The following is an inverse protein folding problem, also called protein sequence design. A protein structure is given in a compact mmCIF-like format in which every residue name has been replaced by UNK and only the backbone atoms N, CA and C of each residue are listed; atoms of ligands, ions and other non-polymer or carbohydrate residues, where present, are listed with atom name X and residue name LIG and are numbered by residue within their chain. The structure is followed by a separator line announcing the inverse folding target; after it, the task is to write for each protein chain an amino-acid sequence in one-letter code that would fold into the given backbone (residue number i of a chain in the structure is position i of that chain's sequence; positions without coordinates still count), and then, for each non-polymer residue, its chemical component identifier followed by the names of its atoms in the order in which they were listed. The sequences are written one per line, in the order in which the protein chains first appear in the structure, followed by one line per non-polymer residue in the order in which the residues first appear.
data_IF_195952944267
#
_entry.id   IF_195952944267
#
_cell.length_a   1.000
_cell.length_b   1.000
_cell.length_c   1.000
_cell.angle_alpha   90.00
_cell.angle_beta   90.00
_cell.angle_gamma   90.00
#
_symmetry.space_group_name_H-M   'P 1'
#
loop_
_entity.id
_entity.type
_entity.pdbx_description
1 polymer ?
#
# COMPACT_ATOMS: atom_id res chain seq x y z
N UNK A 1 -8.74 4.05 -7.25
CA UNK A 1 -9.83 4.16 -5.57
C UNK A 1 -8.74 5.15 -5.01
N UNK A 2 -8.65 6.56 -5.46
CA UNK A 2 -8.16 7.59 -5.09
C UNK A 2 -9.27 8.31 -4.29
N UNK A 3 -9.28 8.98 -3.25
CA UNK A 3 -10.64 9.49 -2.78
C UNK A 3 -10.28 11.12 -2.88
N UNK A 4 -8.75 11.13 -2.40
CA UNK A 4 -8.21 12.65 -2.51
C UNK A 4 -7.95 12.97 -4.16
N UNK A 5 -8.00 13.70 -4.51
CA UNK A 5 -7.60 14.02 -6.02
C UNK A 5 -6.43 14.97 -5.84
N UNK A 6 -5.86 15.81 -4.63
CA UNK A 6 -4.68 16.45 -4.92
C UNK A 6 -3.81 15.26 -4.58
N UNK A 7 -3.98 14.37 -3.56
CA UNK A 7 -2.89 13.17 -3.46
C UNK A 7 -2.75 12.51 -4.26
N UNK A 8 -4.10 12.21 -4.95
CA UNK A 8 -3.59 11.25 -6.22
C UNK A 8 -2.58 11.63 -7.76
N UNK A 9 -2.98 12.90 -7.76
CA UNK A 9 -2.39 13.85 -8.79
C UNK A 9 -1.01 14.07 -8.32
N UNK A 10 -0.88 14.48 -6.90
CA UNK A 10 1.11 14.11 -6.56
C UNK A 10 1.48 12.61 -6.86
N UNK A 11 0.75 11.46 -6.44
CA UNK A 11 1.37 10.45 -6.69
C UNK A 11 1.60 10.00 -9.04
N UNK A 12 0.80 10.65 -9.52
CA UNK A 12 0.92 10.34 -10.93
C UNK A 12 2.00 11.96 -11.17
N UNK A 13 2.24 12.68 -10.57
CA UNK A 13 3.63 13.68 -11.21
C UNK A 13 4.96 12.89 -10.72
N UNK A 14 4.44 12.69 -9.54
CA UNK A 14 5.89 12.07 -8.52
C UNK A 14 6.46 11.23 -9.39
N UNK A 15 5.25 10.33 -10.22
CA UNK A 15 6.32 8.50 -10.28
C UNK A 15 5.99 8.54 -12.32
N UNK A 16 5.70 9.85 -12.45
CA UNK A 16 5.80 9.91 -14.14
C UNK A 16 4.94 9.01 -14.81
N UNK A 17 3.55 8.80 -14.27
CA UNK A 17 2.81 7.68 -14.67
C UNK A 17 1.82 8.60 -15.27
N UNK A 18 1.31 7.87 -16.64
CA UNK A 18 0.01 8.01 -17.73
C UNK A 18 -1.14 8.58 -16.68
N UNK A 19 -1.71 9.41 -17.45
CA UNK A 19 -3.28 9.72 -16.66
C UNK A 19 -4.02 8.02 -16.95
N UNK A 20 -5.12 8.03 -16.38
CA UNK A 20 -5.77 6.61 -16.53
C UNK A 20 -6.93 6.99 -17.76
N UNK A 21 -7.13 6.60 -18.72
CA UNK A 21 -8.32 6.71 -19.21
C UNK A 21 -9.30 6.32 -19.35
N UNK A 22 -9.90 5.78 -18.87
CA UNK A 22 -11.22 5.94 -17.75
C UNK A 22 -10.74 6.04 -16.02
N UNK A 23 -12.10 6.73 -15.44
CA UNK A 23 -11.93 7.32 -14.02
C UNK A 23 -13.40 6.97 -13.29
N UNK A 24 -13.43 5.63 -13.00
CA UNK A 24 -14.57 5.57 -12.16
C UNK A 24 -15.19 6.54 -11.57
N UNK A 25 -14.94 6.93 -10.93
CA UNK A 25 -15.67 8.34 -10.03
C UNK A 25 -15.78 7.59 -8.76
N UNK A 26 -15.39 6.55 -8.07
CA UNK A 26 -16.30 5.63 -7.08
C UNK A 26 -16.18 6.31 -5.98
N UNK A 27 -15.95 6.93 -4.81
CA UNK A 27 -15.66 7.86 -3.76
C UNK A 27 -16.04 6.55 -2.55
N UNK A 28 -15.41 6.76 -1.49
CA UNK A 28 -15.20 6.52 -0.39
C UNK A 28 -16.64 5.80 0.23
N UNK A 29 -16.65 4.43 0.94
CA UNK A 29 -18.33 3.67 1.66
C UNK A 29 -17.61 2.79 2.43
N UNK A 30 -18.67 1.88 2.84
CA UNK A 30 -18.88 0.64 3.39
C UNK A 30 -17.85 -0.62 2.12
N UNK A 31 -17.22 -1.29 2.48
CA UNK A 31 -16.80 -2.33 1.77
C UNK A 31 -17.88 -2.89 0.57
N UNK A 32 -18.80 -3.11 0.68
CA UNK A 32 -19.95 -3.36 -0.11
C UNK A 32 -20.39 -2.46 -0.77
N UNK A 33 -20.80 -1.43 -0.41
CA UNK A 33 -21.27 -0.03 -1.45
C UNK A 33 -20.00 -0.34 -2.48
N UNK A 34 -18.90 0.15 -2.18
CA UNK A 34 -17.63 0.56 -2.65
C UNK A 34 -17.76 -0.47 -4.22
N UNK A 35 -17.70 -1.60 -3.29
CA UNK A 35 -17.39 -3.17 -4.42
C UNK A 35 -18.84 -3.32 -5.32
N UNK A 36 -20.05 -3.05 -5.21
CA UNK A 36 -20.98 -2.74 -6.00
C UNK A 36 -21.01 -1.52 -7.43
N UNK A 37 -20.32 -0.33 -6.38
CA UNK A 37 -20.17 0.69 -7.65
C UNK A 37 -19.47 0.41 -8.26
N UNK A 38 -17.69 -0.10 -8.32
CA UNK A 38 -17.16 -0.35 -8.90
C UNK A 38 -17.42 -1.64 -10.19
N UNK A 39 -18.34 -2.43 -9.84
CA UNK A 39 -19.07 -3.26 -10.48
C UNK A 39 -19.78 -2.92 -11.64
N UNK A 40 -20.31 -2.35 -10.94
CA UNK A 40 -21.58 -1.29 -11.66
C UNK A 40 -20.70 0.07 -13.05
N UNK A 41 -19.69 0.58 -12.19
CA UNK A 41 -19.52 0.88 -13.66
C UNK A 41 -18.20 0.68 -14.43
N UNK A 42 -17.62 -0.04 -14.06
CA UNK A 42 -16.63 -1.08 -14.78
C UNK A 42 -17.25 -1.76 -15.85
N UNK A 43 -18.54 -2.62 -15.54
CA UNK A 43 -19.64 -3.41 -16.58
C UNK A 43 -19.08 -2.45 -17.66
N UNK A 44 -20.04 -1.70 -18.09
CA UNK A 44 -20.41 -1.07 -19.78
C UNK A 44 -18.94 -1.01 -20.30
N UNK A 45 -17.96 -0.54 -19.35
CA UNK A 45 -16.14 0.04 -20.00
C UNK A 45 -15.51 -1.30 -20.50
N UNK A 46 -15.97 -2.55 -20.21
CA UNK A 46 -15.79 -4.11 -19.94
C UNK A 46 -16.41 -4.28 -21.51
N UNK A 47 -17.56 -4.56 -21.57
CA UNK A 47 -18.51 -4.60 -22.84
C UNK A 47 -18.28 -3.52 -24.10
N UNK A 48 -17.96 -2.42 -23.93
CA UNK A 48 -17.76 -1.52 -25.09
C UNK A 48 -16.20 -1.70 -25.57
N UNK A 49 -15.63 -1.87 -24.94
CA UNK A 49 -13.92 -2.20 -25.02
C UNK A 49 -13.44 -3.40 -25.49
N UNK A 50 -14.03 -4.68 -25.03
CA UNK A 50 -14.05 -6.03 -25.14
C UNK A 50 -12.45 -6.58 -24.98
N UNK A 51 -12.31 -6.57 -24.07
CA UNK A 51 -11.06 -6.59 -23.71
C UNK A 51 -10.38 -8.08 -24.03
N UNK A 52 -9.40 -8.86 -24.11
CA UNK A 52 -8.99 -10.35 -24.32
C UNK A 52 -8.48 -10.47 -22.40
N UNK A 53 -7.95 -10.04 -22.38
CA UNK A 53 -7.33 -9.70 -20.86
C UNK A 53 -7.71 -8.19 -20.04
N UNK A 54 -7.96 -8.87 -18.72
CA UNK A 54 -8.00 -7.53 -17.63
C UNK A 54 -6.90 -7.88 -17.14
N UNK A 55 -5.91 -6.97 -16.22
CA UNK A 55 -5.52 -7.21 -15.24
C UNK A 55 -5.64 -6.47 -13.83
N UNK A 56 -5.77 -7.33 -12.85
CA UNK A 56 -6.08 -6.48 -11.71
C UNK A 56 -4.61 -6.90 -10.88
N UNK A 57 -4.68 -5.81 -9.75
CA UNK A 57 -3.26 -5.78 -9.09
C UNK A 57 -3.85 -5.77 -7.67
N UNK A 58 -3.01 -6.49 -7.07
CA UNK A 58 -3.25 -6.59 -4.96
C UNK A 58 -4.63 -7.33 -4.53
N UNK A 59 -5.24 -6.61 -3.60
CA UNK A 59 -6.53 -6.92 -2.98
C UNK A 59 -7.34 -6.22 -2.12
N UNK A 60 -7.62 -5.34 -3.02
CA UNK A 60 -8.71 -3.92 -2.61
C UNK A 60 -9.97 -4.37 -2.95
N UNK A 61 -10.73 -3.83 -2.71
CA UNK A 61 -12.16 -3.97 -3.35
C UNK A 61 -12.56 -3.71 -4.86
N UNK A 62 -11.17 -2.48 -5.37
CA UNK A 62 -11.46 -2.81 -7.19
C UNK A 62 -11.28 -3.71 -7.60
N UNK A 63 -10.01 -4.80 -6.77
CA UNK A 63 -9.50 -5.89 -7.16
C UNK A 63 -10.46 -6.56 -7.99
N UNK A 64 -10.79 -7.30 -6.63
CA UNK A 64 -11.84 -8.40 -6.72
C UNK A 64 -13.50 -8.01 -7.22
N UNK A 65 -13.73 -6.55 -7.13
CA UNK A 65 -15.07 -5.80 -8.36
C UNK A 65 -14.56 -6.19 -9.65
N UNK A 66 -13.62 -5.70 -10.20
CA UNK A 66 -13.07 -5.92 -11.56
C UNK A 66 -12.96 -7.45 -12.03
N UNK A 67 -12.35 -8.31 -11.19
CA UNK A 67 -11.95 -9.83 -11.22
C UNK A 67 -13.44 -10.43 -11.43
N UNK A 68 -14.53 -10.01 -10.37
CA UNK A 68 -16.12 -10.38 -10.80
C UNK A 68 -16.46 -10.17 -11.72
N UNK A 69 -16.16 -8.96 -12.32
CA UNK A 69 -17.23 -8.74 -13.96
C UNK A 69 -16.98 -9.24 -14.92
N UNK A 70 -15.27 -9.36 -14.96
CA UNK A 70 -14.69 -10.14 -15.78
C UNK A 70 -14.72 -11.67 -16.12
N UNK A 71 -14.91 -12.39 -14.96
CA UNK A 71 -14.87 -13.47 -14.99
C UNK A 71 -16.57 -14.22 -15.30
N UNK A 72 -17.33 -12.92 -15.29
CA UNK A 72 -19.24 -13.49 -15.58
C UNK A 72 -19.19 -13.08 -16.82
N UNK A 73 -18.69 -12.53 -17.61
CA UNK A 73 -18.44 -12.17 -18.77
C UNK A 73 -17.72 -12.47 -19.49
N UNK A 74 -16.96 -14.31 -18.98
CA UNK A 74 -16.08 -14.54 -19.81
C UNK A 74 -14.85 -14.20 -20.29
N UNK A 75 -14.41 -13.18 -19.99
CA UNK A 75 -12.96 -12.06 -20.15
C UNK A 75 -11.96 -12.89 -19.09
N UNK A 76 -10.89 -13.06 -19.86
CA UNK A 76 -9.17 -13.75 -18.81
C UNK A 76 -9.28 -12.58 -17.87
N UNK A 77 -9.00 -12.93 -16.57
CA UNK A 77 -8.29 -12.41 -15.88
C UNK A 77 -7.02 -12.78 -15.34
N UNK A 78 -5.68 -11.76 -15.34
CA UNK A 78 -4.70 -12.09 -14.36
C UNK A 78 -4.38 -11.01 -13.65
N UNK A 79 -4.30 -11.96 -12.32
CA UNK A 79 -3.97 -11.26 -10.91
C UNK A 79 -2.45 -11.20 -10.54
N UNK A 80 -1.60 -10.23 -10.85
CA UNK A 80 -0.58 -9.44 -10.34
C UNK A 80 -0.57 -9.53 -8.48
N UNK A 81 0.45 -9.87 -8.35
CA UNK A 81 0.54 -9.62 -6.22
C UNK A 81 -0.75 -10.96 -5.57
N UNK A 82 -0.58 -12.39 -6.59
CA UNK A 82 -0.92 -13.25 -6.51
C UNK A 82 -0.44 -14.07 -4.86
N UNK A 83 -1.43 -15.23 -4.35
CA UNK A 83 -0.96 -16.22 -3.71
C UNK A 83 -0.53 -15.88 -2.07
N UNK A 84 -0.58 -14.38 -2.07
CA UNK A 84 0.32 -14.11 -0.63
C UNK A 84 -1.39 -14.36 0.44
N UNK A 85 -1.21 -14.61 1.58
CA UNK A 85 -1.56 -15.11 2.88
C UNK A 85 -1.74 -14.52 3.82
N UNK A 86 -2.12 -13.49 4.38
CA UNK A 86 -2.42 -13.24 6.29
C UNK A 86 -2.88 -14.32 7.00
N UNK A 87 -3.78 -15.23 6.81
CA UNK A 87 -4.38 -16.42 6.97
C UNK A 87 -5.16 -15.96 8.39
N UNK A 88 -5.49 -14.29 7.86
CA UNK A 88 -6.39 -13.95 8.90
C UNK A 88 -7.68 -13.55 8.27
N UNK A 89 -8.95 -13.88 8.28
CA UNK A 89 -10.20 -14.09 7.87
C UNK A 89 -10.82 -12.89 8.35
N UNK A 90 -10.40 -12.06 9.27
CA UNK A 90 -11.36 -10.83 9.47
C UNK A 90 -10.55 -9.25 9.05
N UNK A 91 -9.52 -9.37 8.06
CA UNK A 91 -9.30 -8.76 7.32
C UNK A 91 -10.06 -8.72 5.78
N UNK A 92 -10.60 -7.94 5.37
CA UNK A 92 -11.08 -7.85 4.32
C UNK A 92 -10.33 -8.24 2.75
N UNK A 93 -9.20 -7.43 2.98
CA UNK A 93 -8.22 -7.71 1.68
C UNK A 93 -8.08 -9.42 2.14
N UNK A 94 -7.46 -10.12 2.78
CA UNK A 94 -7.66 -11.46 2.84
C UNK A 94 -8.48 -12.41 2.33
N UNK A 95 -10.05 -11.76 2.31
CA UNK A 95 -11.02 -12.38 1.97
C UNK A 95 -10.87 -12.00 0.03
N UNK A 96 -10.60 -10.35 -0.58
CA UNK A 96 -10.56 -10.30 -1.67
C UNK A 96 -9.36 -10.99 -2.43
N UNK A 97 -8.21 -10.97 -1.69
CA UNK A 97 -7.06 -11.79 -2.45
C UNK A 97 -7.47 -12.98 -2.78
N UNK A 98 -7.76 -14.33 -1.72
CA UNK A 98 -8.32 -15.59 -1.63
C UNK A 98 -9.17 -15.77 -2.90
N UNK A 99 -10.38 -14.54 -3.19
CA UNK A 99 -11.29 -15.02 -4.17
C UNK A 99 -11.21 -14.39 -5.70
N UNK A 100 -10.10 -13.35 -5.16
CA UNK A 100 -9.62 -12.82 -6.70
C UNK A 100 -8.90 -14.21 -7.84
N UNK A 101 -7.84 -14.71 -6.45
CA UNK A 101 -7.51 -15.92 -6.95
C UNK A 101 -8.11 -17.18 -7.23
N UNK A 102 -8.82 -17.27 -6.72
CA UNK A 102 -9.94 -18.28 -7.18
C UNK A 102 -10.70 -18.68 -8.85
N UNK A 103 -11.02 -17.42 -9.10
CA UNK A 103 -11.45 -17.07 -10.29
C UNK A 103 -10.71 -16.24 -11.01
N UNK A 104 -9.37 -16.54 -10.88
CA UNK A 104 -8.62 -15.64 -12.10
C UNK A 104 -7.94 -16.56 -13.08
N UNK A 105 -7.38 -16.57 -14.49
CA UNK A 105 -6.98 -17.42 -15.38
C UNK A 105 -5.46 -17.52 -15.03
N UNK A 106 -4.29 -16.20 -14.64
CA UNK A 106 -3.67 -16.60 -14.82
C UNK A 106 -2.97 -15.92 -13.30
N UNK A 107 -2.24 -16.30 -12.56
CA UNK A 107 -1.80 -16.16 -11.08
C UNK A 107 -0.12 -15.51 -11.07
N UNK A 108 0.27 -14.27 -10.92
CA UNK A 108 1.51 -13.44 -11.10
C UNK A 108 1.75 -13.45 -9.53
N UNK A 109 3.10 -14.53 -9.10
CA UNK A 109 3.17 -14.47 -7.61
C UNK A 109 4.54 -13.96 -7.48
N UNK A 110 4.74 -13.02 -6.36
CA UNK A 110 5.60 -12.33 -5.83
C UNK A 110 6.82 -13.50 -5.17
N UNK A 111 6.45 -14.48 -4.67
CA UNK A 111 7.04 -15.17 -3.72
C UNK A 111 6.84 -16.66 -3.86
N UNK A 112 8.32 -17.51 -3.61
CA UNK A 112 8.07 -19.14 -3.59
C UNK A 112 6.43 -19.31 -2.89
N UNK A 113 6.29 -18.67 -1.55
CA UNK A 113 5.47 -19.14 -0.43
C UNK A 113 3.95 -18.91 -0.92
N UNK A 114 4.20 -17.93 -1.89
CA UNK A 114 2.57 -17.62 -2.61
C UNK A 114 2.46 -18.68 -3.85
N UNK A 115 3.39 -19.29 -4.27
CA UNK A 115 3.14 -20.40 -5.34
C UNK A 115 2.91 -21.69 -4.31
N UNK A 116 3.23 -22.17 -3.30
CA UNK A 116 2.77 -22.86 -2.42
C UNK A 116 1.44 -23.03 -1.62
N UNK A 117 0.82 -21.67 -1.65
CA UNK A 117 -0.07 -21.43 -1.23
C UNK A 117 -1.23 -21.48 -2.22
N UNK A 118 -0.92 -20.66 -3.35
CA UNK A 118 -1.90 -21.39 -4.46
C UNK A 118 -1.98 -23.16 -4.60
N UNK A 119 -1.24 -23.55 -4.48
CA UNK A 119 -0.92 -25.06 -4.82
C UNK A 119 -1.77 -25.46 -3.76
N UNK A 120 -1.68 -25.28 -2.92
CA UNK A 120 -2.47 -25.93 -1.66
C UNK A 120 -4.17 -25.96 -1.32
N UNK A 121 -4.45 -24.46 -1.88
CA UNK A 121 -6.00 -24.56 -2.50
C UNK A 121 -6.65 -24.92 -3.84
N UNK A 122 -5.60 -25.82 -4.30
CA UNK A 122 -5.93 -26.53 -5.33
C UNK A 122 -6.08 -25.74 -6.68
N UNK A 123 -5.33 -24.77 -6.79
CA UNK A 123 -4.81 -24.00 -8.03
C UNK A 123 -3.77 -24.94 -9.01
N UNK A 124 -4.51 -25.10 -10.63
CA UNK A 124 -3.64 -25.68 -11.32
C UNK A 124 -2.01 -25.02 -11.27
N UNK A 125 -0.88 -25.89 -11.65
CA UNK A 125 0.36 -25.19 -11.33
C UNK A 125 0.57 -24.26 -13.02
N UNK A 126 -0.85 -24.82 -14.28
CA UNK A 126 -0.64 -24.35 -15.07
C UNK A 126 -0.73 -22.52 -15.12
N UNK A 127 -1.74 -22.54 -14.46
CA UNK A 127 -2.09 -20.58 -13.87
C UNK A 127 -1.77 -20.18 -13.36
N UNK A 128 -0.12 -20.37 -12.45
CA UNK A 128 0.79 -19.61 -11.77
C UNK A 128 1.76 -19.58 -12.22
N UNK A 129 2.64 -18.02 -12.09
CA UNK A 129 3.67 -17.94 -12.71
C UNK A 129 4.69 -16.91 -11.74
N UNK A 130 5.56 -17.36 -11.32
CA UNK A 130 6.31 -16.64 -9.85
C UNK A 130 7.11 -15.59 -11.10
N UNK A 131 7.10 -14.33 -11.04
CA UNK A 131 7.53 -13.34 -11.60
C UNK A 131 8.14 -12.07 -10.46
N UNK A 132 8.15 -12.17 -9.24
CA UNK A 132 8.61 -11.62 -7.59
C UNK A 132 7.98 -10.20 -7.38
N UNK A 133 8.33 -9.77 -6.87
CA UNK A 133 7.46 -8.67 -6.27
C UNK A 133 8.22 -7.28 -7.11
N UNK A 134 6.88 -6.72 -8.26
CA UNK A 134 7.05 -5.46 -8.93
C UNK A 134 7.07 -4.35 -8.20
N UNK A 135 6.57 -4.32 -6.86
CA UNK A 135 7.06 -2.96 -6.06
C UNK A 135 8.22 -3.10 -5.82
N UNK A 136 9.50 -3.91 -5.92
CA UNK A 136 10.96 -4.17 -5.66
C UNK A 136 11.51 -3.61 -7.42
N UNK A 137 10.53 -3.52 -8.50
CA UNK A 137 11.04 -3.39 -9.57
C UNK A 137 10.81 -1.65 -9.77
N UNK A 138 9.89 -0.89 -9.19
CA UNK A 138 9.05 0.17 -9.12
C UNK A 138 10.62 0.86 -8.06
N UNK A 139 10.71 0.74 -6.73
CA UNK A 139 11.48 1.11 -5.76
C UNK A 139 12.88 1.43 -6.70
N UNK A 140 13.46 0.08 -7.00
CA UNK A 140 14.98 0.54 -7.77
C UNK A 140 15.04 1.38 -8.83
N UNK A 141 13.58 1.35 -9.75
CA UNK A 141 13.80 2.84 -11.21
C UNK A 141 13.61 3.85 -10.36
N UNK A 142 12.83 4.30 -8.89
CA UNK A 142 12.33 5.37 -8.58
C UNK A 142 13.49 5.72 -7.47
N UNK A 143 14.60 4.56 -6.88
CA UNK A 143 15.73 5.34 -6.25
C UNK A 143 16.29 6.02 -6.89
N UNK A 144 16.83 5.81 -8.24
CA UNK A 144 17.54 6.80 -9.06
C UNK A 144 17.51 8.33 -8.88
N UNK A 145 16.15 8.50 -8.76
CA UNK A 145 14.83 9.88 -9.17
C UNK A 145 15.37 10.20 -8.20
N UNK A 146 15.14 9.49 -6.50
CA UNK A 146 15.06 9.82 -5.66
C UNK A 146 16.61 10.33 -4.83
N UNK A 147 17.45 9.92 -6.08
CA UNK A 147 18.68 10.70 -5.31
C UNK A 147 19.06 12.14 -5.21
N UNK A 148 18.07 12.75 -6.49
CA UNK A 148 18.04 14.10 -6.84
C UNK A 148 16.98 14.90 -5.58
N UNK A 149 16.37 14.33 -4.75
CA UNK A 149 15.48 15.22 -3.60
C UNK A 149 16.54 16.11 -2.60
N UNK A 150 16.22 16.89 -2.40
CA UNK A 150 17.18 17.80 -1.13
C UNK A 150 16.30 17.55 0.05
N UNK A 151 15.59 16.42 0.33
CA UNK A 151 14.84 16.59 1.61
C UNK A 151 15.85 16.61 2.66
N UNK A 152 17.05 15.49 2.35
CA UNK A 152 17.93 15.19 3.67
C UNK A 152 18.24 16.70 3.85
N UNK A 153 19.09 17.56 3.07
CA UNK A 153 19.44 19.02 3.20
C UNK A 153 18.38 20.14 3.77
N UNK A 154 17.24 19.71 3.42
CA UNK A 154 15.65 20.49 3.77
C UNK A 154 15.60 20.46 5.39
N UNK A 155 15.66 19.23 5.66
CA UNK A 155 15.32 18.74 7.18
C UNK A 155 16.37 18.80 7.98
N UNK A 156 17.89 19.21 7.01
CA UNK A 156 18.87 18.91 8.45
C UNK A 156 19.12 17.79 8.89
N UNK A 157 18.87 16.70 8.83
CA UNK A 157 19.55 15.25 8.43
C UNK A 157 20.88 15.46 8.64
N UNK A 158 21.58 14.89 9.55
CA UNK A 158 23.26 14.98 10.36
C UNK A 158 23.75 13.58 9.40
N UNK A 159 24.65 13.82 8.67
CA UNK A 159 25.66 12.92 8.38
C UNK A 159 25.59 11.43 8.40
N UNK A 160 25.29 11.56 9.77
CA UNK A 160 25.07 10.31 10.76
C UNK A 160 24.30 9.46 10.68
N UNK A 161 24.25 7.96 11.29
CA UNK A 161 23.07 7.18 11.59
C UNK A 161 21.92 7.97 11.76
N UNK A 162 20.75 7.50 11.32
CA UNK A 162 19.82 7.68 11.80
C UNK A 162 18.52 6.93 11.50
N UNK A 163 17.63 6.81 11.86
CA UNK A 163 16.78 6.22 11.77
C UNK A 163 15.25 6.80 11.25
N UNK A 164 14.21 5.99 10.43
CA UNK A 164 13.33 6.39 9.84
C UNK A 164 11.79 5.47 10.60
N UNK A 165 11.11 6.28 10.83
CA UNK A 165 10.01 5.28 11.27
C UNK A 165 8.63 5.60 10.60
N UNK A 166 7.84 4.99 10.23
CA UNK A 166 6.34 4.59 9.94
C UNK A 166 5.62 4.20 11.21
N UNK A 167 4.46 4.86 11.40
CA UNK A 167 3.77 3.76 12.27
C UNK A 167 2.14 4.62 11.86
N UNK A 168 1.32 3.81 11.70
CA UNK A 168 -0.08 4.12 11.02
C UNK A 168 -1.18 3.42 11.21
N UNK A 169 -0.35 2.23 11.89
CA UNK A 169 -1.84 1.25 11.85
C UNK A 169 -2.87 1.35 13.32
N UNK A 170 -4.05 1.05 12.97
CA UNK A 170 -5.26 1.18 13.85
C UNK A 170 -4.90 0.49 14.94
N UNK A 171 -4.85 -1.05 15.42
CA UNK A 171 -3.59 -1.53 16.07
C UNK A 171 -3.09 -1.42 16.48
N UNK A 172 -1.94 -0.33 16.49
CA UNK A 172 -0.78 0.15 16.88
C UNK A 172 -0.87 1.39 17.35
N UNK A 173 -1.86 1.87 17.43
CA UNK A 173 -2.40 3.74 17.89
C UNK A 173 -3.35 3.87 18.20
N UNK A 174 -4.55 3.28 17.98
CA UNK A 174 -5.68 3.87 18.70
C UNK A 174 -5.99 3.38 20.01
N UNK A 175 -5.36 2.17 20.87
CA UNK A 175 -5.14 1.99 21.80
C UNK A 175 -3.66 3.18 22.75
N UNK A 176 -4.47 3.17 23.74
CA UNK A 176 -3.14 4.33 24.71
C UNK A 176 -2.15 3.64 25.25
N UNK A 177 -2.80 2.18 25.99
CA UNK A 177 -1.36 1.72 26.55
C UNK A 177 -0.28 0.54 25.44
N UNK A 178 -0.87 0.41 24.25
CA UNK A 178 -0.49 -0.26 23.22
C UNK A 178 0.72 0.91 22.61
N UNK A 179 0.53 1.71 22.25
CA UNK A 179 0.61 2.92 21.85
C UNK A 179 2.12 3.58 22.97
N UNK A 180 1.73 3.54 23.85
CA UNK A 180 2.38 3.80 24.91
C UNK A 180 3.55 3.34 25.00
N UNK A 181 3.21 1.74 25.07
CA UNK A 181 4.72 0.57 25.16
C UNK A 181 5.23 1.09 23.68
N UNK A 182 4.71 1.10 23.04
CA UNK A 182 5.41 1.42 21.36
C UNK A 182 6.44 2.78 21.49
N UNK A 183 5.77 3.62 22.30
CA UNK A 183 6.54 4.91 22.20
C UNK A 183 7.74 5.08 23.11
N UNK A 184 7.27 4.22 24.10
CA UNK A 184 8.66 4.44 25.20
C UNK A 184 9.99 3.43 24.88
N UNK A 185 9.69 2.58 23.78
CA UNK A 185 10.52 1.91 23.14
C UNK A 185 11.19 2.59 22.01
N UNK A 186 10.36 3.40 21.24
CA UNK A 186 11.05 3.84 20.35
C UNK A 186 11.77 5.68 21.15
N UNK A 187 11.58 5.77 22.10
CA UNK A 187 11.92 7.05 22.89
C UNK A 187 13.79 6.65 23.58
N UNK A 188 13.66 5.16 23.97
CA UNK A 188 14.79 4.83 24.27
C UNK A 188 16.12 4.45 23.01
N UNK A 189 15.76 3.84 22.47
CA UNK A 189 16.33 3.76 20.24
C UNK A 189 16.83 5.01 20.40
N UNK A 190 16.20 6.62 20.63
CA UNK A 190 15.97 7.62 19.87
C UNK A 190 17.59 7.98 20.88
N UNK A 191 17.68 7.55 21.94
CA UNK A 191 18.76 8.27 22.75
C UNK A 191 20.31 8.00 21.95
N UNK A 192 20.39 6.49 21.47
CA UNK A 192 21.52 6.00 20.64
C UNK A 192 21.57 6.75 19.30
N UNK A 193 20.27 6.39 18.72
CA UNK A 193 19.92 6.66 16.98
C UNK A 193 18.67 7.57 16.81
N UNK A 194 19.20 9.04 16.36
CA UNK A 194 17.70 10.27 16.28
C UNK A 194 16.93 8.90 14.98
N UNK A 195 15.85 9.44 15.46
CA UNK A 195 14.61 8.52 14.73
C UNK A 195 13.77 10.13 13.72
N UNK A 196 13.83 10.29 12.76
CA UNK A 196 13.03 10.86 12.10
C UNK A 196 11.32 10.40 11.19
N UNK A 197 10.42 10.44 11.70
CA UNK A 197 9.01 10.52 11.89
C UNK A 197 8.03 11.23 10.89
N UNK A 198 8.14 11.02 9.79
CA UNK A 198 6.98 11.51 9.02
C UNK A 198 5.66 10.89 9.77
N UNK A 199 4.95 11.77 10.21
CA UNK A 199 3.65 11.15 11.40
C UNK A 199 2.15 11.07 10.21
N UNK A 200 2.00 9.80 10.48
CA UNK A 200 0.27 10.01 9.43
C UNK A 200 -0.61 10.96 10.28
N UNK A 201 -1.29 11.79 9.59
CA UNK A 201 -2.71 12.61 10.62
C UNK A 201 -3.11 11.44 11.33
N UNK A 202 -3.75 10.32 11.46
CA UNK A 202 -4.31 9.50 12.57
C UNK A 202 -3.53 9.53 13.73
N UNK A 203 -1.84 9.24 13.18
CA UNK A 203 -1.12 9.12 14.37
C UNK A 203 -1.02 10.70 15.48
N UNK A 204 -0.77 11.01 14.25
CA UNK A 204 -0.41 12.42 14.86
C UNK A 204 -1.81 13.37 15.83
N UNK A 205 -3.10 13.16 15.26
CA UNK A 205 -4.25 13.10 16.06
C UNK A 205 -4.44 12.39 17.61
N UNK A 206 -3.78 10.91 17.43
CA UNK A 206 -3.61 9.98 18.96
C UNK A 206 -2.22 10.98 19.79
N UNK A 207 -1.65 11.10 19.07
CA UNK A 207 -0.07 11.87 20.01
C UNK A 207 -0.59 13.12 20.92
N UNK A 208 -1.60 13.64 20.14
CA UNK A 208 -2.61 14.95 20.72
C UNK A 208 -3.44 14.55 21.58
N UNK A 209 -4.04 13.14 21.37
CA UNK A 209 -5.12 13.02 21.97
C UNK A 209 -5.03 12.05 23.53
N UNK A 210 -4.04 11.68 23.14
CA UNK A 210 -3.11 11.03 24.52
C UNK A 210 -1.95 11.48 25.05
N UNK A 211 -1.93 12.67 24.90
CA UNK A 211 -0.79 13.63 25.78
C UNK A 211 0.80 13.03 25.58
N UNK A 212 0.99 12.32 24.52
CA UNK A 212 2.73 12.26 24.13
C UNK A 212 3.36 13.01 23.44
N UNK A 213 3.19 14.33 23.14
CA UNK A 213 3.68 15.69 22.53
C UNK A 213 5.05 15.70 23.39
N UNK A 214 5.05 16.09 24.59
CA UNK A 214 5.71 16.42 25.48
C UNK A 214 6.96 15.42 25.89
N UNK A 215 6.70 13.80 25.61
CA UNK A 215 7.88 13.20 25.95
C UNK A 215 8.38 12.94 24.73
N UNK A 216 7.53 13.14 23.41
CA UNK A 216 8.36 13.14 22.11
C UNK A 216 9.60 14.15 21.75
N UNK A 217 8.55 15.29 22.15
CA UNK A 217 9.44 16.76 22.31
C UNK A 217 10.94 16.69 22.82
N UNK A 218 10.73 16.17 24.18
CA UNK A 218 12.06 15.68 24.95
C UNK A 218 13.08 14.39 24.85
N UNK A 219 12.66 14.04 23.46
CA UNK A 219 13.54 12.42 22.74
C UNK A 219 14.00 13.01 21.39
N UNK A 220 15.04 12.24 21.20
CA UNK A 220 15.68 12.49 19.60
C UNK A 220 14.70 12.51 18.50
N UNK A 221 13.27 12.11 18.84
CA UNK A 221 12.24 11.89 17.51
C UNK A 221 11.93 13.27 17.36
N UNK A 222 12.25 13.32 15.98
CA UNK A 222 11.78 14.22 15.51
C UNK A 222 10.34 13.99 14.51
N UNK A 223 9.66 14.87 14.70
CA UNK A 223 8.44 14.70 14.06
C UNK A 223 7.78 15.44 12.79
N UNK A 224 8.01 15.54 11.33
CA UNK A 224 8.10 16.11 10.35
C UNK A 224 6.42 15.43 9.58
N UNK A 225 5.93 16.27 9.00
CA UNK A 225 4.72 16.26 7.50
C UNK A 225 4.92 15.28 6.66
N UNK A 226 3.97 14.40 6.26
CA UNK A 226 3.91 12.97 5.36
C UNK A 226 4.92 13.80 4.38
N UNK A 227 5.42 13.01 3.52
CA UNK A 227 6.67 13.12 2.89
C UNK A 227 6.11 11.94 1.59
N UNK A 228 5.94 13.02 0.56
CA UNK A 228 5.99 12.37 -0.95
C UNK A 228 6.96 11.13 -1.37
N UNK A 229 6.64 10.17 -2.44
CA UNK A 229 7.00 9.03 -2.40
C UNK A 229 8.52 9.49 -2.59
N UNK A 230 9.11 10.58 -3.92
CA UNK A 230 10.71 10.22 -3.95
C UNK A 230 11.12 11.01 -2.61
N UNK A 231 10.98 11.79 -2.04
CA UNK A 231 11.41 12.37 -0.74
C UNK A 231 11.57 11.04 0.42
N UNK A 232 10.52 10.46 0.55
CA UNK A 232 10.16 9.34 1.73
C UNK A 232 11.62 8.44 1.11
N UNK A 233 11.47 8.11 0.08
CA UNK A 233 12.69 6.75 -0.38
C UNK A 233 13.81 7.70 -0.18
N UNK A 234 14.22 8.51 -0.57
CA UNK A 234 15.27 9.39 -0.20
C UNK A 234 15.48 9.43 0.59
N UNK A 235 14.84 9.60 2.00
CA UNK A 235 15.13 9.87 3.62
C UNK A 235 15.94 8.53 4.04
N UNK A 236 14.58 7.33 3.58
CA UNK A 236 14.47 5.97 4.23
C UNK A 236 15.92 5.26 3.66
N UNK A 237 16.91 5.43 2.21
CA UNK A 237 17.62 5.12 1.64
C UNK A 237 18.91 5.37 2.50
N UNK A 238 19.04 6.20 2.71
CA UNK A 238 20.46 6.84 3.79
C UNK A 238 20.22 6.75 5.31
N UNK A 239 19.17 5.88 5.70
CA UNK A 239 19.25 5.87 7.08
C UNK A 239 19.41 4.49 7.73
#
# INVERSE_FOLDING_TARGET
QHYDAAMSDAFFDDLGMPKPNVYLGVGSGSHAIQTAKVMTEFEPIVLEHKPDWVVVVGDVNSTIACALVCSKLGIKVAHVEAGLRSRDRSMPEEINRILTDSISDLLLTTSQDADENLASEGIPSQKIRFVGNVMIDSLLEHLKIAERSTIREDLGVPDTDYAVLTLHRPSNVDDRAIFSGILGSLIAISERLPIIFPVHPRTKAKIEEFGFKDSINDSNIRLIEPLGYLDFTRLYSGA
#
